data_IF_431389039042
#
_entry.id   IF_431389039042
#
_cell.length_a   1.000
_cell.length_b   1.000
_cell.length_c   1.000
_cell.angle_alpha   90.00
_cell.angle_beta   90.00
_cell.angle_gamma   90.00
#
_symmetry.space_group_name_H-M   'P 1'
#
loop_
_entity.id
_entity.type
_entity.pdbx_description
1 polymer ?
#
# COMPACT_ATOMS: atom_id res chain seq x y z
N UNK A 1 -13.43 -16.74 12.89
CA UNK A 1 -14.11 -15.86 11.66
C UNK A 1 -15.43 -14.78 12.30
N UNK A 2 -15.19 -13.91 13.18
CA UNK A 2 -15.71 -13.06 14.23
C UNK A 2 -15.47 -11.64 14.09
N UNK A 3 -14.39 -11.13 13.84
CA UNK A 3 -14.23 -9.77 13.79
C UNK A 3 -15.17 -8.67 13.22
N UNK A 4 -15.61 -9.39 11.87
CA UNK A 4 -16.32 -8.15 11.00
C UNK A 4 -18.15 -8.03 11.48
N UNK A 5 -18.44 -9.71 12.12
CA UNK A 5 -19.56 -9.28 12.67
C UNK A 5 -20.47 -8.37 13.75
N UNK A 6 -19.25 -7.78 14.48
CA UNK A 6 -19.39 -6.87 15.34
C UNK A 6 -18.73 -5.26 15.01
N UNK A 7 -18.43 -5.12 14.25
CA UNK A 7 -18.06 -3.89 13.90
C UNK A 7 -19.26 -2.94 13.29
N UNK A 8 -20.33 -2.28 14.18
CA UNK A 8 -21.31 -1.40 13.89
C UNK A 8 -20.60 -0.10 13.12
N UNK A 9 -20.54 0.22 12.11
CA UNK A 9 -20.12 1.50 11.66
C UNK A 9 -21.14 2.18 12.35
N UNK A 10 -21.10 3.15 13.49
CA UNK A 10 -21.82 4.10 13.61
C UNK A 10 -22.35 5.08 12.93
N UNK A 11 -23.83 4.65 11.73
CA UNK A 11 -24.09 5.85 10.75
C UNK A 11 -24.63 6.88 11.70
N UNK A 12 -25.10 7.04 13.04
CA UNK A 12 -25.77 8.03 13.03
C UNK A 12 -24.61 9.02 13.87
N UNK A 13 -23.21 8.73 13.95
CA UNK A 13 -21.83 9.45 14.25
C UNK A 13 -21.94 10.07 12.63
N UNK A 14 -21.52 9.16 12.05
CA UNK A 14 -21.36 9.68 10.45
C UNK A 14 -22.12 10.41 10.16
N UNK A 15 -23.40 10.24 10.21
CA UNK A 15 -24.71 11.24 9.72
C UNK A 15 -24.40 13.10 10.40
N UNK A 16 -24.01 12.79 11.62
CA UNK A 16 -23.94 14.00 12.66
C UNK A 16 -22.73 15.21 11.59
N UNK A 17 -21.81 14.19 10.96
CA UNK A 17 -20.28 14.72 10.39
C UNK A 17 -20.82 15.30 8.86
N UNK A 18 -21.84 14.88 8.19
CA UNK A 18 -22.38 14.90 6.96
C UNK A 18 -23.06 16.18 6.23
N UNK A 19 -23.39 16.36 7.73
CA UNK A 19 -24.01 17.97 7.64
C UNK A 19 -23.20 19.34 8.05
N UNK A 20 -21.99 18.81 7.43
CA UNK A 20 -20.83 20.56 8.00
C UNK A 20 -19.52 20.39 7.29
N UNK A 21 -18.88 21.54 7.08
CA UNK A 21 -17.42 21.32 6.44
C UNK A 21 -16.58 20.53 7.52
N UNK A 22 -16.87 19.78 8.45
CA UNK A 22 -16.01 18.93 8.93
C UNK A 22 -15.49 18.09 7.80
N UNK A 23 -15.49 17.67 6.72
CA UNK A 23 -15.04 16.75 5.45
C UNK A 23 -14.28 17.24 5.56
N UNK A 24 -14.43 18.70 5.12
CA UNK A 24 -12.56 19.44 4.40
C UNK A 24 -11.93 19.43 5.17
N UNK A 25 -12.75 19.74 6.71
CA UNK A 25 -11.21 19.99 7.77
C UNK A 25 -11.03 18.63 7.99
N UNK A 26 -11.31 17.18 8.09
CA UNK A 26 -10.75 15.93 8.64
C UNK A 26 -10.47 15.50 7.38
N UNK A 27 -10.83 15.70 6.20
CA UNK A 27 -9.77 15.56 5.33
C UNK A 27 -8.39 15.56 5.04
N UNK A 28 -8.28 16.93 5.65
CA UNK A 28 -6.70 17.33 5.87
C UNK A 28 -5.82 17.26 6.79
N UNK A 29 -6.30 16.28 7.98
CA UNK A 29 -5.36 15.49 8.99
C UNK A 29 -5.34 13.99 8.63
N UNK A 30 -4.31 13.12 9.00
CA UNK A 30 -3.55 11.93 8.29
C UNK A 30 -4.87 10.84 8.75
N UNK A 31 -5.57 11.01 9.44
CA UNK A 31 -6.14 10.47 10.08
C UNK A 31 -7.92 10.55 10.20
N UNK A 32 -7.94 11.49 9.83
CA UNK A 32 -9.50 12.18 9.95
C UNK A 32 -10.71 11.65 9.60
N UNK A 33 -10.40 10.50 8.26
CA UNK A 33 -11.63 9.12 8.40
C UNK A 33 -11.89 8.43 9.66
N UNK A 34 -10.42 7.72 9.42
CA UNK A 34 -10.49 7.00 10.48
C UNK A 34 -11.18 7.60 11.96
N UNK A 35 -11.18 8.79 11.97
CA UNK A 35 -11.45 9.35 13.75
C UNK A 35 -13.02 9.81 13.50
N UNK A 36 -13.43 9.96 12.26
CA UNK A 36 -14.48 10.66 11.99
C UNK A 36 -15.60 8.78 11.96
N UNK A 37 -15.00 7.93 11.76
CA UNK A 37 -15.86 6.89 11.83
C UNK A 37 -15.58 5.61 13.40
N UNK A 38 -14.65 6.69 13.84
CA UNK A 38 -14.67 6.44 15.41
C UNK A 38 -13.70 4.82 15.30
N UNK A 39 -12.69 4.54 14.42
CA UNK A 39 -11.73 3.61 14.07
C UNK A 39 -10.85 3.61 14.98
N UNK A 40 -10.68 2.34 15.54
CA UNK A 40 -9.69 2.58 16.94
C UNK A 40 -8.42 2.08 16.65
N UNK A 41 -6.82 2.74 16.13
CA UNK A 41 -5.66 1.74 16.25
C UNK A 41 -5.64 0.76 16.46
N UNK A 42 -5.85 0.00 17.42
CA UNK A 42 -6.10 -1.90 17.64
C UNK A 42 -7.24 -1.89 16.42
N UNK A 43 -7.98 -1.30 15.89
CA UNK A 43 -8.86 -1.94 14.93
C UNK A 43 -8.03 -2.11 13.46
N UNK A 44 -7.52 -0.97 13.15
CA UNK A 44 -6.73 -1.02 12.13
C UNK A 44 -5.48 -2.38 12.38
N UNK A 45 -5.08 -2.15 13.11
CA UNK A 45 -4.21 -3.26 12.87
C UNK A 45 -4.35 -4.63 13.37
N UNK A 46 -5.76 -5.32 13.62
CA UNK A 46 -6.64 -6.09 13.36
C UNK A 46 -6.95 -5.76 11.85
N UNK A 47 -7.06 -5.36 11.18
CA UNK A 47 -7.39 -5.29 9.37
C UNK A 47 -6.27 -5.22 8.86
N UNK A 48 -5.28 -4.77 9.16
CA UNK A 48 -3.82 -5.51 8.67
C UNK A 48 -3.47 -7.05 8.82
N UNK A 49 -3.33 -7.22 10.48
CA UNK A 49 -3.38 -8.73 10.07
C UNK A 49 -4.26 -9.65 9.52
N UNK A 50 -5.40 -9.03 9.14
CA UNK A 50 -6.45 -9.71 8.48
C UNK A 50 -5.85 -9.47 6.90
N UNK A 51 -5.11 -8.57 6.49
CA UNK A 51 -4.89 -8.70 5.20
C UNK A 51 -3.67 -9.06 4.71
N UNK A 52 -2.59 -9.61 5.84
CA UNK A 52 -1.57 -9.84 5.92
C UNK A 52 -1.45 -11.23 5.36
N UNK A 53 -3.02 -12.11 6.34
CA UNK A 53 -3.24 -13.06 6.45
C UNK A 53 -3.65 -13.99 4.67
N UNK A 54 -4.65 -13.05 4.69
CA UNK A 54 -5.36 -12.75 2.92
C UNK A 54 -3.90 -13.07 2.01
N UNK A 55 -3.16 -12.29 1.78
CA UNK A 55 -1.68 -12.20 1.24
C UNK A 55 -1.56 -13.86 1.32
N UNK A 56 -0.95 -13.93 2.84
CA UNK A 56 -0.47 -15.29 2.73
C UNK A 56 -1.02 -16.91 1.96
N UNK A 57 -2.18 -16.62 2.09
CA UNK A 57 -3.59 -17.60 1.84
C UNK A 57 -3.79 -17.52 0.14
N UNK A 58 -3.06 -16.55 -0.23
CA UNK A 58 -3.23 -16.36 -1.87
C UNK A 58 -4.61 -15.95 -2.22
N UNK A 59 -5.18 -15.00 -1.23
CA UNK A 59 -6.78 -14.49 -1.49
C UNK A 59 -6.43 -12.79 -1.94
N UNK A 60 -5.89 -12.64 -3.34
CA UNK A 60 -4.91 -11.62 -3.57
C UNK A 60 -6.26 -10.45 -3.44
N UNK A 61 -7.31 -10.17 -4.35
CA UNK A 61 -8.82 -9.67 -4.15
C UNK A 61 -8.96 -9.29 -2.85
N UNK A 62 -9.33 -10.10 -1.95
CA UNK A 62 -9.75 -10.07 -0.66
C UNK A 62 -9.06 -9.16 0.35
N UNK A 63 -7.70 -9.19 0.34
CA UNK A 63 -6.45 -8.62 0.52
C UNK A 63 -6.21 -7.25 0.14
N UNK A 64 -6.26 -7.44 -1.04
CA UNK A 64 -6.65 -5.84 -2.08
C UNK A 64 -7.79 -5.02 -1.21
N UNK A 65 -8.98 -5.77 -1.23
CA UNK A 65 -9.63 -4.67 -0.70
C UNK A 65 -9.91 -4.32 0.74
N UNK A 66 -9.26 -5.43 1.75
CA UNK A 66 -8.98 -4.82 3.11
C UNK A 66 -7.53 -3.87 2.74
N UNK A 67 -6.37 -3.96 2.19
CA UNK A 67 -5.53 -3.00 2.15
C UNK A 67 -6.29 -1.27 1.83
N UNK A 68 -7.05 -1.35 0.89
CA UNK A 68 -7.83 -0.26 -0.07
C UNK A 68 -8.62 0.26 1.05
N UNK A 69 -9.13 -0.02 1.82
CA UNK A 69 -9.99 0.64 2.99
C UNK A 69 -9.03 1.12 4.14
N UNK A 70 -7.98 0.42 4.53
CA UNK A 70 -7.01 0.80 5.16
C UNK A 70 -6.06 1.95 5.12
N UNK A 71 -5.94 1.74 3.55
CA UNK A 71 -5.89 3.38 2.95
C UNK A 71 -6.38 4.77 3.04
N UNK A 72 -7.96 4.20 2.13
CA UNK A 72 -9.18 5.14 2.82
C UNK A 72 -8.63 5.80 4.08
N UNK A 73 -8.51 5.06 5.09
CA UNK A 73 -8.97 5.28 6.74
C UNK A 73 -7.57 5.74 6.85
N UNK A 74 -6.08 5.81 6.61
CA UNK A 74 -5.17 6.26 7.03
C UNK A 74 -4.07 6.51 5.89
N UNK A 75 -3.94 7.01 5.03
CA UNK A 75 -2.91 6.68 3.84
C UNK A 75 -1.39 7.34 4.15
N UNK A 76 -1.51 7.95 5.69
CA UNK A 76 0.23 7.97 5.95
C UNK A 76 0.74 6.66 7.01
N UNK A 77 0.44 5.01 6.51
CA UNK A 77 1.00 4.33 7.07
C UNK A 77 1.33 3.35 5.72
N UNK A 78 2.73 3.36 5.73
CA UNK A 78 3.45 3.13 4.53
C UNK A 78 2.92 1.46 4.34
N UNK A 79 2.98 0.55 5.08
CA UNK A 79 2.72 -0.82 5.56
C UNK A 79 1.01 -1.41 4.53
N UNK A 80 0.63 -0.07 4.71
CA UNK A 80 -1.01 -0.52 3.65
C UNK A 80 -1.04 -0.02 2.68
N UNK A 81 -0.19 1.14 2.22
CA UNK A 81 0.03 1.04 0.80
C UNK A 81 0.86 -0.19 0.11
N UNK A 82 2.31 -0.63 0.97
CA UNK A 82 2.73 -2.24 0.43
C UNK A 82 1.98 -2.76 0.45
N UNK A 83 0.93 -3.55 1.41
CA UNK A 83 -0.38 -3.93 1.20
C UNK A 83 -1.45 -4.26 0.20
N UNK A 84 -2.11 -3.03 -0.02
CA UNK A 84 -2.17 -2.96 -1.86
C UNK A 84 -1.81 -2.94 -3.16
N UNK A 85 -0.34 -2.92 -2.85
CA UNK A 85 0.53 -2.42 -3.91
C UNK A 85 0.46 -3.81 -4.38
N UNK A 86 0.81 -4.93 -3.09
CA UNK A 86 0.93 -6.42 -3.43
C UNK A 86 -0.14 -7.28 -3.96
N UNK A 87 -1.17 -6.86 -2.96
CA UNK A 87 -2.88 -7.36 -3.24
C UNK A 87 -2.52 -6.96 -4.52
N UNK A 88 -2.88 -5.80 -5.41
CA UNK A 88 -2.70 -5.48 -6.88
C UNK A 88 -2.12 -5.91 -7.44
N UNK A 89 -0.76 -6.61 -7.37
CA UNK A 89 0.33 -6.87 -8.44
C UNK A 89 -0.07 -8.56 -8.39
N UNK A 90 0.17 -9.19 -7.36
CA UNK A 90 -0.51 -10.32 -7.51
C UNK A 90 -1.75 -10.80 -7.85
N UNK A 91 -2.95 -10.11 -8.28
CA UNK A 91 -4.25 -9.89 -9.12
C UNK A 91 -4.01 -10.03 -10.52
N UNK A 92 -2.62 -9.58 -10.51
CA UNK A 92 -2.16 -8.72 -12.12
C UNK A 92 -2.45 -7.18 -12.92
N UNK A 93 -3.02 -6.69 -11.41
CA UNK A 93 -3.66 -5.47 -11.89
C UNK A 93 -2.23 -4.51 -11.37
N UNK A 94 -1.18 -4.37 -12.04
CA UNK A 94 0.13 -3.70 -12.11
C UNK A 94 -0.15 -2.28 -12.10
N UNK A 95 -1.32 -1.77 -12.94
CA UNK A 95 -1.34 -0.14 -13.26
C UNK A 95 -1.56 0.56 -11.66
N UNK A 96 -2.99 -0.19 -10.91
CA UNK A 96 -2.80 0.27 -9.53
C UNK A 96 -1.42 -0.07 -8.66
N UNK A 97 -1.00 -1.12 -8.80
CA UNK A 97 -0.11 -1.85 -7.88
C UNK A 97 1.14 -0.67 -8.43
N UNK A 98 1.44 -0.17 -9.60
CA UNK A 98 1.99 1.05 -9.84
C UNK A 98 1.68 2.14 -8.75
N UNK A 99 0.57 2.37 -9.01
CA UNK A 99 -0.04 3.64 -7.96
C UNK A 99 0.30 3.54 -6.37
N UNK A 100 -0.23 2.55 -6.00
CA UNK A 100 -0.12 2.09 -4.27
C UNK A 100 1.26 2.14 -4.20
N UNK A 101 2.09 1.78 -4.92
CA UNK A 101 3.95 1.70 -4.28
C UNK A 101 4.24 3.37 -4.53
N UNK A 102 4.00 4.08 -5.54
CA UNK A 102 4.24 5.32 -5.78
C UNK A 102 3.37 6.15 -4.35
N UNK A 103 2.52 5.30 -3.92
CA UNK A 103 1.82 6.20 -2.46
C UNK A 103 2.75 5.72 -1.39
N UNK A 104 2.90 4.66 -1.32
CA UNK A 104 3.79 3.95 -0.41
C UNK A 104 5.55 4.56 -0.03
N UNK A 105 6.39 4.94 -1.27
CA UNK A 105 7.48 5.50 -1.60
C UNK A 105 7.01 7.16 -0.80
N UNK A 106 5.66 7.82 -1.20
CA UNK A 106 5.41 8.99 -0.21
C UNK A 106 5.87 8.84 0.88
N UNK A 107 5.46 8.14 1.80
CA UNK A 107 5.10 7.56 3.09
C UNK A 107 6.30 6.98 3.63
N UNK A 108 7.56 6.34 3.02
CA UNK A 108 8.68 6.02 2.93
C UNK A 108 9.45 5.87 2.15
N UNK A 109 10.06 7.16 1.47
CA UNK A 109 11.29 7.36 0.27
C UNK A 109 12.48 6.30 0.65
N UNK A 110 13.13 5.62 1.93
CA UNK A 110 14.02 5.19 1.69
C UNK A 110 13.85 3.18 1.88
N UNK A 111 12.92 3.03 2.09
CA UNK A 111 12.31 1.44 1.53
C UNK A 111 12.89 1.20 0.35
N UNK A 112 13.61 0.42 0.37
CA UNK A 112 13.71 0.01 -1.01
C UNK A 112 12.87 -0.58 -1.92
N UNK A 113 12.17 -1.52 -1.02
CA UNK A 113 11.29 -2.50 -1.89
C UNK A 113 9.99 -2.35 -2.34
N UNK A 114 9.20 -1.09 -2.02
CA UNK A 114 7.98 -0.15 -2.59
C UNK A 114 8.95 0.52 -3.65
N UNK A 115 10.08 0.15 -4.34
CA UNK A 115 10.86 0.98 -5.75
C UNK A 115 10.79 -0.60 -6.23
N UNK A 116 11.27 -1.47 -5.77
CA UNK A 116 11.58 -3.00 -6.50
C UNK A 116 10.36 -3.62 -7.06
N UNK A 117 9.15 -3.07 -6.36
CA UNK A 117 8.10 -4.03 -6.65
C UNK A 117 7.02 -3.03 -7.51
N UNK A 118 7.25 -1.74 -7.56
CA UNK A 118 6.89 -0.80 -8.66
C UNK A 118 7.66 -0.63 -10.36
N UNK A 119 9.12 -1.01 -10.15
CA UNK A 119 10.02 -1.40 -10.95
C UNK A 119 9.44 -2.60 -11.88
N UNK A 120 9.15 -3.83 -11.01
CA UNK A 120 8.48 -5.13 -11.73
C UNK A 120 7.01 -4.85 -12.32
N UNK A 121 6.59 -4.05 -11.47
CA UNK A 121 5.05 -3.57 -12.50
C UNK A 121 5.02 -3.09 -13.70
N UNK A 122 5.96 -1.85 -13.94
CA UNK A 122 6.58 -1.18 -14.41
C UNK A 122 6.80 -2.46 -15.95
N UNK A 123 7.67 -3.32 -15.63
CA UNK A 123 8.29 -4.27 -16.71
C UNK A 123 7.15 -4.95 -17.31
N UNK A 124 6.13 -5.11 -16.04
CA UNK A 124 5.19 -6.15 -16.48
C UNK A 124 4.23 -5.04 -17.66
N UNK A 125 3.89 -4.30 -17.31
CA UNK A 125 3.35 -3.16 -18.18
C UNK A 125 3.86 -3.02 -19.89
N UNK A 126 5.22 -3.08 -19.84
CA UNK A 126 6.08 -3.04 -20.84
C UNK A 126 6.73 -1.19 -20.56
N UNK A 127 6.47 -0.45 -19.75
CA UNK A 127 6.69 1.02 -19.52
C UNK A 127 8.21 0.94 -19.41
N UNK A 128 9.32 0.80 -20.05
CA UNK A 128 10.49 0.83 -19.70
C UNK A 128 11.36 1.99 -19.38
N UNK A 129 10.69 3.15 -19.68
CA UNK A 129 10.70 4.67 -19.03
C UNK A 129 10.62 4.47 -17.37
N UNK A 130 9.44 4.37 -16.66
CA UNK A 130 8.94 4.01 -15.62
C UNK A 130 9.85 3.00 -14.85
N UNK A 131 10.12 1.75 -15.64
CA UNK A 131 10.94 0.87 -14.87
C UNK A 131 12.31 1.25 -14.47
N UNK A 132 12.58 1.71 -15.79
CA UNK A 132 14.80 2.10 -15.36
C UNK A 132 14.77 3.23 -14.41
N UNK A 133 13.58 4.26 -14.24
CA UNK A 133 12.87 5.19 -12.87
C UNK A 133 13.13 4.55 -11.79
N UNK A 134 12.55 3.19 -12.04
CA UNK A 134 12.08 2.42 -10.42
C UNK A 134 13.15 2.01 -9.80
N UNK A 135 14.13 1.46 -10.91
CA UNK A 135 15.03 0.75 -10.84
C UNK A 135 15.98 1.28 -10.13
N UNK A 136 16.56 2.81 -11.04
CA UNK A 136 17.46 3.35 -9.97
C UNK A 136 17.25 4.18 -8.85
N UNK A 137 16.17 4.62 -8.23
CA UNK A 137 15.39 4.66 -7.31
C UNK A 137 15.75 3.38 -6.15
N UNK A 138 15.69 1.91 -6.06
CA UNK A 138 15.49 1.18 -5.60
C UNK A 138 17.27 0.54 -5.14
N UNK A 139 18.44 1.29 -6.66
CA UNK A 139 19.46 1.07 -6.05
C UNK A 139 19.95 1.81 -5.14
N UNK A 140 19.52 3.11 -5.54
CA UNK A 140 19.96 4.00 -4.22
C UNK A 140 19.16 4.40 -2.94
N UNK A 141 17.97 3.69 -2.89
CA UNK A 141 17.23 3.36 -1.45
C UNK A 141 18.07 2.41 -0.77
N UNK A 142 18.40 1.14 -1.57
CA UNK A 142 19.34 0.12 -1.10
C UNK A 142 20.89 0.81 -0.50
N UNK A 143 21.30 1.58 -1.06
CA UNK A 143 22.45 2.07 -0.66
C UNK A 143 22.40 2.94 0.38
N UNK A 144 21.44 3.73 0.77
CA UNK A 144 21.31 4.21 1.98
C UNK A 144 20.57 3.85 3.24
N UNK A 145 20.00 2.37 2.56
CA UNK A 145 19.36 1.55 4.05
C UNK A 145 20.68 0.37 4.19
N UNK A 146 21.24 0.72 3.57
CA UNK A 146 22.72 -0.88 3.43
C UNK A 146 21.71 -2.26 2.97
N UNK A 147 20.83 -2.13 2.11
CA UNK A 147 20.52 -3.71 1.76
C UNK A 147 20.87 -3.86 0.31
N UNK A 148 22.25 -4.81 0.32
CA UNK A 148 23.09 -4.66 -0.50
C UNK A 148 22.28 -6.14 -1.41
N UNK A 149 21.78 -6.92 -0.31
CA UNK A 149 21.15 -8.06 -0.81
C UNK A 149 20.33 -7.83 -2.25
N UNK A 150 19.42 -7.14 -1.64
CA UNK A 150 18.03 -6.47 -2.93
C UNK A 150 18.72 -5.92 -3.59
N UNK A 151 20.03 -5.09 -3.47
CA UNK A 151 20.88 -4.71 -4.36
C UNK A 151 21.62 -5.46 -5.58
N UNK A 152 22.06 -6.28 -5.24
CA UNK A 152 22.65 -7.25 -5.80
C UNK A 152 21.32 -8.40 -7.00
N UNK A 153 20.32 -8.68 -6.00
CA UNK A 153 19.54 -9.26 -6.68
C UNK A 153 18.80 -8.69 -8.07
N UNK A 154 18.24 -7.00 -8.11
CA UNK A 154 17.78 -6.50 -8.75
C UNK A 154 18.34 -6.46 -10.29
N UNK A 155 20.38 -6.16 -9.50
CA UNK A 155 21.13 -5.88 -10.20
C UNK A 155 20.92 -7.50 -11.69
N UNK A 156 21.24 -8.28 -11.26
CA UNK A 156 21.40 -9.73 -11.54
C UNK A 156 19.80 -10.12 -12.12
N UNK A 157 18.57 -9.29 -11.85
CA UNK A 157 17.25 -9.94 -12.48
C UNK A 157 17.41 -8.72 -13.65
N UNK A 158 18.10 -7.88 -14.22
CA UNK A 158 17.89 -6.97 -15.00
C UNK A 158 18.87 -7.83 -15.90
N UNK A 159 20.04 -8.37 -15.53
CA UNK A 159 20.87 -8.76 -16.34
C UNK A 159 20.54 -9.80 -17.43
N UNK A 160 19.97 -10.71 -16.55
CA UNK A 160 19.20 -11.87 -16.93
C UNK A 160 17.76 -11.54 -18.02
N UNK A 161 17.55 -10.26 -18.17
CA UNK A 161 16.17 -9.79 -19.14
C UNK A 161 17.04 -9.10 -20.03
N UNK A 162 18.24 -8.87 -20.59
CA UNK A 162 19.20 -8.46 -21.23
C UNK A 162 19.57 -9.49 -22.43
N UNK A 163 19.66 -10.49 -22.29
CA UNK A 163 20.45 -11.58 -22.61
C UNK A 163 18.92 -12.58 -23.86
#
# INVERSE_FOLDING_TARGET
MDVIENYEIKLDELKKHFDSNDWETLSKEPNGIQQMLGISDAALERFYTIGCKLLEERRWEDARDVFRFLTLLNPFVHNFWMGLGIGEQTSGNYEQAGIAYVMGEATDPDDPVVHANAYQCYLALGDTVLAERSFKRALKSCERCGNEELRENLINYKANMAK
#
